data_IF_334924568752
#
_entry.id   IF_334924568752
#
_cell.length_a   1.000
_cell.length_b   1.000
_cell.length_c   1.000
_cell.angle_alpha   90.00
_cell.angle_beta   90.00
_cell.angle_gamma   90.00
#
_symmetry.space_group_name_H-M   'P 1'
#
loop_
_entity.id
_entity.type
_entity.pdbx_description
1 polymer ?
#
# COMPACT_ATOMS: atom_id res chain seq x y z
N UNK A 1 102.89 -15.87 -26.94
CA UNK A 1 104.41 -15.33 -26.18
C UNK A 1 104.45 -13.74 -26.84
N UNK A 2 105.16 -13.37 -26.10
CA UNK A 2 105.92 -11.70 -25.92
C UNK A 2 104.39 -11.12 -25.66
N UNK A 3 104.29 -10.55 -24.74
CA UNK A 3 104.87 -9.56 -23.41
C UNK A 3 105.30 -7.99 -23.90
N UNK A 4 104.42 -7.16 -22.78
CA UNK A 4 105.04 -5.92 -23.45
C UNK A 4 104.61 -4.92 -21.90
N UNK A 5 105.24 -4.47 -21.01
CA UNK A 5 105.51 -4.40 -19.95
C UNK A 5 105.37 -2.95 -19.44
N UNK A 6 105.28 -2.51 -18.48
CA UNK A 6 105.68 -0.67 -17.91
C UNK A 6 106.07 0.26 -18.86
N UNK A 7 105.82 1.67 -18.30
CA UNK A 7 105.03 1.96 -16.76
C UNK A 7 104.82 3.38 -16.69
N UNK A 8 104.44 4.29 -15.78
CA UNK A 8 104.29 5.65 -14.79
C UNK A 8 103.99 6.39 -15.03
N UNK A 9 103.19 7.15 -15.28
CA UNK A 9 103.05 8.31 -14.41
C UNK A 9 101.72 8.87 -13.49
N UNK A 10 102.04 9.19 -12.58
CA UNK A 10 100.86 9.86 -11.36
C UNK A 10 101.13 11.11 -11.50
N UNK A 11 99.37 11.91 -11.64
CA UNK A 11 99.76 13.18 -10.82
C UNK A 11 98.31 13.26 -10.53
N UNK A 12 97.93 14.00 -9.36
CA UNK A 12 96.73 14.09 -8.92
C UNK A 12 96.44 15.57 -9.31
N UNK A 13 95.04 15.78 -9.32
CA UNK A 13 94.38 16.76 -9.21
C UNK A 13 92.51 16.44 -9.20
N UNK A 14 92.51 16.83 -8.09
CA UNK A 14 90.46 16.58 -7.74
C UNK A 14 89.94 17.68 -8.76
N UNK A 15 88.84 17.17 -9.24
CA UNK A 15 87.32 17.95 -9.63
C UNK A 15 86.73 17.15 -9.30
N UNK A 16 85.44 17.83 -8.34
CA UNK A 16 84.27 16.98 -7.64
C UNK A 16 83.12 17.19 -8.63
N UNK A 17 82.35 15.77 -9.04
CA UNK A 17 81.57 16.17 -10.18
C UNK A 17 80.79 14.74 -10.25
N UNK A 18 78.98 15.14 -9.23
CA UNK A 18 78.10 14.68 -9.23
C UNK A 18 78.49 12.28 -9.78
N UNK A 19 77.65 12.37 -8.01
CA UNK A 19 77.31 10.79 -8.41
C UNK A 19 75.89 10.88 -9.09
N UNK A 20 75.81 9.70 -10.33
CA UNK A 20 74.56 9.59 -10.87
C UNK A 20 73.99 8.23 -9.66
N UNK A 21 73.15 8.67 -8.63
CA UNK A 21 72.34 7.99 -8.57
C UNK A 21 71.44 7.27 -9.19
N UNK A 22 71.52 6.20 -9.80
CA UNK A 22 70.68 5.75 -10.23
C UNK A 22 69.52 5.36 -9.26
N UNK A 23 68.17 6.21 -9.16
CA UNK A 23 67.01 6.05 -8.53
C UNK A 23 65.67 5.22 -9.48
N UNK A 24 66.47 4.25 -9.55
CA UNK A 24 65.18 3.34 -10.29
C UNK A 24 64.27 2.83 -9.10
N UNK A 25 62.58 4.26 -9.45
CA UNK A 25 61.56 3.84 -8.41
C UNK A 25 61.62 2.43 -8.11
N UNK A 26 61.64 1.96 -7.18
CA UNK A 26 60.43 0.75 -6.18
C UNK A 26 59.57 1.72 -6.12
N UNK A 27 58.42 2.03 -6.61
CA UNK A 27 57.10 1.79 -6.29
C UNK A 27 56.75 0.63 -5.72
N UNK A 28 57.09 0.02 -4.61
CA UNK A 28 56.25 -1.24 -4.29
C UNK A 28 54.66 -1.13 -4.67
N UNK A 29 54.28 -1.37 -5.20
CA UNK A 29 52.84 -1.55 -5.09
C UNK A 29 52.43 -2.98 -4.70
N UNK A 30 51.78 -2.34 -3.43
CA UNK A 30 51.05 -3.62 -2.50
C UNK A 30 49.91 -3.78 -3.40
N UNK A 31 49.75 -4.65 -4.14
CA UNK A 31 48.75 -5.55 -5.42
C UNK A 31 47.92 -6.02 -3.86
N UNK A 32 46.75 -5.51 -3.32
CA UNK A 32 45.74 -5.69 -2.79
C UNK A 32 45.15 -6.74 -3.50
N UNK A 33 45.33 -8.19 -3.39
CA UNK A 33 44.67 -9.23 -4.20
C UNK A 33 42.98 -9.01 -3.97
N UNK A 34 42.45 -8.50 -4.73
CA UNK A 34 40.67 -8.34 -4.86
C UNK A 34 40.36 -9.58 -5.74
N UNK A 35 39.20 -10.25 -5.11
CA UNK A 35 38.68 -11.52 -4.76
C UNK A 35 37.27 -11.70 -5.47
N UNK A 36 36.68 -12.08 -5.89
CA UNK A 36 35.33 -11.73 -6.11
C UNK A 36 34.87 -13.90 -5.83
N UNK A 37 33.60 -13.40 -4.97
CA UNK A 37 32.77 -14.83 -5.10
C UNK A 37 31.01 -14.95 -5.52
N UNK A 38 30.70 -15.87 -6.64
CA UNK A 38 29.71 -15.68 -6.76
C UNK A 38 28.33 -16.17 -5.81
N UNK A 39 27.06 -15.59 -5.62
CA UNK A 39 25.76 -15.55 -5.12
C UNK A 39 24.73 -16.27 -6.34
N UNK A 40 23.79 -17.21 -5.99
CA UNK A 40 22.90 -17.37 -7.34
C UNK A 40 21.84 -17.87 -6.22
N UNK A 41 20.64 -17.17 -6.24
CA UNK A 41 19.34 -17.51 -6.06
C UNK A 41 18.08 -17.69 -7.34
N UNK A 42 17.73 -18.56 -6.90
CA UNK A 42 16.38 -19.05 -8.14
C UNK A 42 14.84 -18.39 -7.30
N UNK A 43 14.09 -17.59 -8.08
CA UNK A 43 12.87 -16.97 -6.96
C UNK A 43 11.76 -17.60 -7.96
N UNK A 44 10.77 -17.97 -7.40
CA UNK A 44 9.30 -18.51 -8.08
C UNK A 44 7.94 -17.79 -7.30
N UNK A 45 7.36 -16.87 -7.92
CA UNK A 45 6.26 -16.06 -7.64
C UNK A 45 5.13 -17.37 -6.84
N UNK A 46 4.49 -17.14 -5.97
CA UNK A 46 4.17 -18.08 -5.46
C UNK A 46 2.39 -18.39 -6.27
N UNK A 47 1.88 -19.10 -6.09
CA UNK A 47 0.68 -19.69 -6.62
C UNK A 47 -0.41 -19.91 -5.55
N UNK A 48 -0.53 -19.47 -4.02
CA UNK A 48 -1.39 -19.20 -3.50
C UNK A 48 -2.66 -18.20 -3.50
N UNK A 49 -4.05 -19.23 -4.01
CA UNK A 49 -5.26 -18.07 -4.14
C UNK A 49 -6.21 -17.96 -3.05
N UNK A 50 -6.20 -18.91 -1.82
CA UNK A 50 -6.26 -18.93 -0.51
C UNK A 50 -6.99 -17.76 -0.29
N UNK A 51 -8.72 -17.47 -0.04
CA UNK A 51 -8.99 -16.58 0.82
C UNK A 51 -8.36 -16.12 1.83
N UNK A 52 -7.96 -14.93 2.05
CA UNK A 52 -7.03 -14.02 3.13
C UNK A 52 -8.21 -13.33 4.44
N UNK A 53 -8.20 -13.76 5.74
CA UNK A 53 -8.83 -13.71 6.64
C UNK A 53 -8.76 -12.22 7.11
N UNK A 54 -9.52 -11.10 7.40
CA UNK A 54 -9.42 -10.11 7.78
C UNK A 54 -8.84 -9.50 8.99
N UNK A 55 -7.87 -8.79 9.06
CA UNK A 55 -7.02 -8.34 10.41
C UNK A 55 -7.44 -7.24 11.16
N UNK A 56 -6.97 -6.63 12.10
CA UNK A 56 -7.52 -5.74 13.01
C UNK A 56 -6.98 -4.75 12.65
N UNK A 57 -7.76 -3.51 12.00
CA UNK A 57 -7.33 -2.22 11.70
C UNK A 57 -6.53 -1.23 12.08
N UNK A 58 -6.75 -1.48 13.95
CA UNK A 58 -5.72 -1.39 14.91
C UNK A 58 -4.29 -1.71 15.10
N UNK A 59 -4.82 -3.28 14.52
CA UNK A 59 -2.96 -3.96 14.84
C UNK A 59 -3.07 -5.15 13.66
N UNK A 60 -2.95 -4.64 12.58
CA UNK A 60 -2.74 -5.73 11.22
C UNK A 60 -2.36 -6.94 11.15
N UNK A 61 -1.37 -7.44 12.83
CA UNK A 61 -1.12 -8.37 12.88
C UNK A 61 -2.06 -9.73 13.62
N UNK A 62 -3.16 -8.87 14.23
CA UNK A 62 -3.75 -9.98 14.83
C UNK A 62 -5.76 -9.94 13.71
N UNK A 63 -6.20 -11.01 13.93
CA UNK A 63 -7.85 -10.98 13.40
C UNK A 63 -8.68 -10.06 13.81
N UNK A 64 -9.34 -9.73 12.98
CA UNK A 64 -10.32 -8.96 13.07
C UNK A 64 -10.95 -9.01 14.28
N UNK A 65 -11.05 -7.82 15.60
CA UNK A 65 -11.86 -8.22 16.44
C UNK A 65 -13.51 -8.19 16.35
N UNK A 66 -14.15 -7.38 15.32
CA UNK A 66 -15.17 -7.20 14.85
C UNK A 66 -15.70 -5.43 15.25
N UNK A 67 -16.84 -5.01 14.92
CA UNK A 67 -17.10 -3.62 15.20
C UNK A 67 -18.19 -3.85 15.94
N UNK A 68 -17.94 -3.20 17.79
CA UNK A 68 -19.33 -3.18 18.04
C UNK A 68 -20.36 -2.82 18.12
N UNK A 69 -20.86 -2.10 16.81
CA UNK A 69 -22.35 -1.61 16.28
C UNK A 69 -22.83 -3.15 15.23
N UNK A 70 -21.29 -3.81 15.44
CA UNK A 70 -22.07 -4.78 14.21
C UNK A 70 -20.80 -6.52 14.54
N UNK A 71 -21.11 -6.85 15.49
CA UNK A 71 -20.57 -7.69 16.40
C UNK A 71 -20.30 -9.23 15.34
N UNK A 72 -21.36 -9.05 14.71
CA UNK A 72 -21.56 -10.87 14.12
C UNK A 72 -20.90 -10.71 12.35
N UNK A 73 -20.41 -9.37 12.32
CA UNK A 73 -19.61 -8.98 10.68
C UNK A 73 -18.21 -9.39 10.83
N UNK A 74 -17.44 -10.40 11.13
CA UNK A 74 -16.24 -10.73 11.75
C UNK A 74 -15.76 -11.63 10.69
N UNK A 75 -16.53 -12.38 9.71
CA UNK A 75 -16.09 -13.37 8.80
C UNK A 75 -15.82 -12.58 7.29
N UNK A 76 -14.88 -13.11 6.70
CA UNK A 76 -14.22 -12.34 5.68
C UNK A 76 -14.95 -12.92 4.31
N UNK A 77 -14.94 -12.33 2.96
CA UNK A 77 -16.13 -12.82 1.84
C UNK A 77 -15.72 -13.97 1.19
N UNK A 78 -14.40 -14.90 1.90
CA UNK A 78 -14.20 -15.74 1.35
C UNK A 78 -13.97 -16.03 0.13
N UNK A 79 -13.25 -14.54 -1.10
CA UNK A 79 -12.62 -14.64 -1.95
C UNK A 79 -12.02 -15.14 -1.94
N UNK A 80 -11.42 -16.25 -3.44
CA UNK A 80 -10.34 -16.87 -3.70
C UNK A 80 -9.65 -16.03 -4.91
N UNK A 81 -8.58 -16.21 -5.34
CA UNK A 81 -7.73 -15.70 -6.25
C UNK A 81 -6.50 -14.91 -5.75
N UNK A 82 -5.69 -14.26 -6.78
CA UNK A 82 -4.96 -13.05 -6.56
C UNK A 82 -5.14 -11.51 -6.08
N UNK A 83 -6.23 -10.91 -6.53
CA UNK A 83 -6.18 -9.91 -6.16
C UNK A 83 -7.78 -10.01 -6.11
N UNK A 84 -7.94 -9.73 -4.19
CA UNK A 84 -9.28 -10.17 -3.90
C UNK A 84 -9.83 -8.84 -2.53
N UNK A 85 -11.38 -9.01 -2.58
CA UNK A 85 -11.70 -7.87 -1.58
C UNK A 85 -12.20 -8.96 -0.23
N UNK A 86 -11.24 -8.82 0.70
CA UNK A 86 -11.07 -10.14 1.68
C UNK A 86 -12.51 -9.65 2.84
N UNK A 87 -12.56 -8.67 3.27
CA UNK A 87 -13.65 -8.43 3.74
C UNK A 87 -14.01 -6.86 3.33
N UNK A 88 -15.81 -6.56 4.06
CA UNK A 88 -16.33 -5.18 3.94
C UNK A 88 -17.20 -5.23 5.48
N UNK A 89 -16.61 -4.22 5.97
CA UNK A 89 -18.21 -3.60 6.87
C UNK A 89 -19.33 -3.37 6.39
N UNK A 90 -20.26 -3.27 7.26
CA UNK A 90 -21.70 -3.19 6.81
C UNK A 90 -21.04 -1.66 7.98
N UNK A 91 -22.54 -0.54 7.17
CA UNK A 91 -22.24 0.69 8.31
C UNK A 91 -23.93 1.03 8.80
N UNK A 92 -23.75 1.42 9.69
CA UNK A 92 -24.52 1.60 10.66
C UNK A 92 -24.55 2.93 11.07
N UNK A 93 -25.68 3.95 10.69
CA UNK A 93 -26.00 4.88 11.23
C UNK A 93 -26.76 5.44 12.44
N UNK A 94 -26.82 6.47 13.10
CA UNK A 94 -27.28 7.00 14.41
C UNK A 94 -28.71 7.25 13.68
N UNK A 95 -29.64 6.57 14.66
CA UNK A 95 -30.97 6.94 14.20
C UNK A 95 -31.67 8.05 14.44
N UNK A 96 -32.24 8.89 13.94
CA UNK A 96 -32.90 10.39 14.09
C UNK A 96 -33.98 10.27 14.18
N UNK A 97 -34.61 10.65 15.02
CA UNK A 97 -35.90 11.66 15.51
C UNK A 97 -36.72 12.89 14.59
N UNK A 98 -37.09 12.94 13.86
CA UNK A 98 -37.60 14.16 12.89
C UNK A 98 -39.07 14.43 12.68
N UNK A 99 -39.52 15.36 12.29
CA UNK A 99 -41.06 15.57 11.74
C UNK A 99 -40.92 15.55 10.47
N UNK A 100 -39.88 15.05 10.09
CA UNK A 100 -39.23 15.60 8.26
C UNK A 100 -37.75 16.10 7.64
N UNK A 101 -37.55 16.16 6.70
CA UNK A 101 -36.01 15.69 6.20
C UNK A 101 -36.32 17.61 5.55
N UNK A 102 -35.20 17.75 4.79
CA UNK A 102 -34.23 16.96 4.71
C UNK A 102 -33.10 16.62 5.82
N UNK A 103 -32.40 15.61 6.23
CA UNK A 103 -31.56 15.60 7.72
C UNK A 103 -30.60 14.79 7.23
N UNK A 104 -29.13 14.81 7.95
CA UNK A 104 -28.03 14.42 8.01
C UNK A 104 -28.03 13.56 9.47
N UNK A 105 -27.34 12.19 8.91
CA UNK A 105 -26.53 11.76 10.40
C UNK A 105 -25.30 11.02 10.01
N UNK A 106 -24.71 10.26 10.98
CA UNK A 106 -23.06 9.82 10.81
C UNK A 106 -23.24 8.32 11.40
N UNK A 107 -22.19 7.50 10.51
CA UNK A 107 -22.10 6.17 11.14
C UNK A 107 -21.35 6.15 12.18
N UNK A 108 -21.87 5.02 12.85
CA UNK A 108 -21.94 4.46 14.70
C UNK A 108 -20.47 3.51 14.65
N UNK A 109 -20.49 3.18 13.28
CA UNK A 109 -19.17 2.32 13.20
C UNK A 109 -17.56 2.63 14.07
N UNK A 110 -16.96 1.86 15.05
CA UNK A 110 -15.39 2.61 15.49
C UNK A 110 -14.88 1.51 14.68
N UNK A 111 -14.74 0.71 13.76
CA UNK A 111 -13.85 -0.30 12.70
C UNK A 111 -14.57 -0.79 11.37
N UNK A 112 -15.03 0.42 10.98
CA UNK A 112 -15.58 0.11 9.64
C UNK A 112 -14.25 -0.02 8.37
N UNK A 113 -14.01 -1.12 7.76
CA UNK A 113 -13.07 -0.85 6.72
C UNK A 113 -13.24 -1.97 5.35
N UNK A 114 -12.66 -2.07 4.46
CA UNK A 114 -12.61 -2.89 3.61
C UNK A 114 -11.16 -3.45 3.84
N UNK A 115 -10.75 -4.61 3.05
CA UNK A 115 -9.79 -5.35 3.47
C UNK A 115 -9.43 -5.89 2.11
N UNK A 116 -8.03 -5.53 1.25
CA UNK A 116 -7.83 -5.82 0.01
C UNK A 116 -6.36 -6.57 0.18
N UNK A 117 -6.24 -7.70 -0.91
CA UNK A 117 -4.75 -8.18 -1.12
C UNK A 117 -4.69 -8.43 -2.37
N UNK A 118 -3.39 -7.73 -3.07
CA UNK A 118 -3.49 -7.72 -4.09
C UNK A 118 -1.53 -8.77 -4.14
N UNK A 119 -1.93 -10.23 -4.19
CA UNK A 119 -0.95 -11.05 -4.60
C UNK A 119 -0.09 -11.14 -5.76
N UNK A 120 -0.66 -10.40 -7.11
CA UNK A 120 -0.25 -10.87 -8.54
C UNK A 120 1.35 -10.44 -8.55
N UNK A 121 1.97 -11.06 -9.34
CA UNK A 121 3.28 -10.84 -9.62
C UNK A 121 3.53 -9.39 -10.28
N UNK A 122 2.31 -9.30 -11.45
CA UNK A 122 2.68 -8.26 -12.29
C UNK A 122 2.76 -6.85 -12.22
N UNK A 123 1.71 -6.55 -10.85
CA UNK A 123 1.54 -5.42 -9.95
C UNK A 123 1.17 -4.34 -10.73
N UNK A 124 -0.34 -5.18 -11.82
CA UNK A 124 -0.55 -4.18 -12.56
C UNK A 124 -1.78 -2.93 -12.13
N UNK A 125 -1.77 -2.85 -10.69
CA UNK A 125 -2.45 -1.93 -10.02
C UNK A 125 -4.20 -2.36 -10.52
N UNK A 126 -5.04 -1.95 -9.25
CA UNK A 126 -6.10 -2.14 -9.29
C UNK A 126 -7.20 -0.82 -9.02
N UNK A 127 -8.44 -0.94 -8.93
CA UNK A 127 -9.33 -0.09 -8.59
C UNK A 127 -10.45 0.00 -7.69
N UNK A 128 -10.56 0.25 -6.78
CA UNK A 128 -11.84 -0.06 -5.48
C UNK A 128 -12.68 1.15 -5.71
N UNK A 129 -13.82 0.38 -6.16
CA UNK A 129 -15.27 1.09 -6.37
C UNK A 129 -16.60 0.78 -5.29
N UNK A 130 -17.06 1.89 -5.42
CA UNK A 130 -18.37 1.71 -4.45
C UNK A 130 -19.35 2.33 -5.41
N UNK A 131 -21.29 1.19 -5.15
CA UNK A 131 -22.10 1.61 -5.84
C UNK A 131 -23.37 1.79 -4.65
N UNK A 132 -23.05 2.77 -4.19
CA UNK A 132 -24.55 3.11 -3.02
C UNK A 132 -26.20 2.66 -3.77
N UNK A 133 -26.70 2.00 -3.64
CA UNK A 133 -28.35 1.65 -3.40
C UNK A 133 -29.11 3.53 -2.87
N UNK A 134 -30.22 3.48 -2.94
CA UNK A 134 -31.19 4.26 -2.23
C UNK A 134 -31.53 3.13 -1.07
N UNK A 135 -31.92 3.99 -0.26
CA UNK A 135 -32.54 3.30 1.36
C UNK A 135 -33.80 3.09 1.11
N UNK A 136 -34.38 2.04 1.67
CA UNK A 136 -35.57 1.29 1.47
C UNK A 136 -36.45 1.04 2.61
N UNK A 137 -37.49 1.04 2.83
CA UNK A 137 -38.04 1.00 4.08
C UNK A 137 -40.11 0.42 3.48
N UNK A 138 -39.83 -1.04 3.40
CA UNK A 138 -41.79 -1.36 2.60
C UNK A 138 -41.91 -0.57 1.59
N UNK A 139 -42.63 0.31 1.97
CA UNK A 139 -43.24 0.57 0.22
C UNK A 139 -42.77 2.10 0.26
N UNK A 140 -41.73 2.25 1.15
CA UNK A 140 -41.09 3.79 0.56
C UNK A 140 -39.02 4.18 0.33
N UNK A 141 -38.88 4.18 -0.64
CA UNK A 141 -37.78 4.95 -1.36
C UNK A 141 -36.88 6.03 -1.03
N UNK A 142 -36.16 6.00 -0.33
CA UNK A 142 -35.97 7.80 0.19
C UNK A 142 -34.67 7.56 -1.03
N UNK A 143 -34.47 9.28 -1.28
CA UNK A 143 -33.53 9.93 -1.96
C UNK A 143 -32.26 10.46 -1.01
N UNK A 144 -31.18 9.36 -1.29
CA UNK A 144 -30.08 9.84 -0.31
C UNK A 144 -28.68 9.77 -0.91
N UNK A 145 -28.08 10.92 -0.19
CA UNK A 145 -26.35 10.87 -1.11
C UNK A 145 -25.51 10.21 0.44
N UNK A 146 -24.57 9.49 0.24
CA UNK A 146 -23.50 9.31 0.84
C UNK A 146 -21.81 9.85 0.66
N UNK A 147 -21.43 10.04 2.12
CA UNK A 147 -20.08 10.24 1.96
C UNK A 147 -19.23 9.22 2.97
N UNK A 148 -18.14 9.19 2.36
CA UNK A 148 -17.30 8.04 3.67
C UNK A 148 -16.30 9.09 4.35
N UNK A 149 -16.53 10.03 3.84
CA UNK A 149 -15.57 11.03 5.32
C UNK A 149 -14.12 10.76 5.21
N UNK A 150 -13.75 10.85 6.26
CA UNK A 150 -12.17 10.60 6.09
C UNK A 150 -11.85 9.39 5.80
N UNK A 151 -10.91 8.83 4.85
CA UNK A 151 -10.82 7.22 4.25
C UNK A 151 -9.11 7.50 4.93
N UNK A 152 -8.76 6.21 5.97
CA UNK A 152 -7.41 6.27 5.90
C UNK A 152 -7.28 4.74 5.08
N UNK A 153 -5.52 4.90 4.85
CA UNK A 153 -4.93 3.64 4.48
C UNK A 153 -4.11 3.65 5.58
N UNK A 154 -4.15 2.00 5.57
CA UNK A 154 -3.20 0.95 6.17
C UNK A 154 -2.46 0.05 5.61
N UNK A 155 -1.58 -0.67 6.03
CA UNK A 155 -0.77 -1.32 5.34
C UNK A 155 -1.46 -2.60 6.20
N UNK A 156 -1.39 -3.83 5.74
CA UNK A 156 -1.38 -5.29 6.43
C UNK A 156 -0.12 -5.33 6.96
N UNK A 157 0.35 -6.33 7.96
CA UNK A 157 1.43 -6.83 8.71
C UNK A 157 2.60 -7.26 7.43
N UNK A 158 3.61 -6.81 7.90
CA UNK A 158 4.60 -7.05 7.18
C UNK A 158 4.55 -6.00 5.47
N UNK A 159 3.52 -6.09 5.09
CA UNK A 159 3.72 -5.19 4.33
C UNK A 159 4.53 -3.87 3.59
N UNK A 160 5.49 -3.81 3.00
CA UNK A 160 6.52 -2.91 2.64
C UNK A 160 5.99 -2.26 1.07
N UNK A 161 5.02 -2.73 0.35
CA UNK A 161 4.17 -2.13 -0.92
C UNK A 161 4.24 -0.35 -0.80
N UNK A 162 4.29 0.49 -1.86
CA UNK A 162 3.94 1.94 -1.98
C UNK A 162 2.39 1.35 -1.90
N UNK A 163 1.58 2.56 -0.75
CA UNK A 163 0.48 2.67 -0.55
C UNK A 163 -0.36 2.90 -2.02
N UNK A 164 -1.80 2.77 -2.49
CA UNK A 164 -2.44 3.10 -2.79
C UNK A 164 -2.94 4.47 -2.76
N UNK A 165 -3.80 5.09 -3.75
CA UNK A 165 -4.30 6.10 -3.24
C UNK A 165 -5.98 6.44 -2.67
N UNK A 166 -6.10 7.21 -1.74
CA UNK A 166 -7.75 7.43 -1.67
C UNK A 166 -8.09 8.43 -2.94
N UNK A 167 -8.78 8.16 -4.10
CA UNK A 167 -9.44 9.04 -4.68
C UNK A 167 -11.23 10.36 -4.85
N UNK A 168 -11.68 9.41 -3.68
CA UNK A 168 -13.02 10.14 -3.38
C UNK A 168 -12.90 10.44 -2.15
N UNK A 169 -13.61 11.82 -1.96
CA UNK A 169 -13.32 12.30 -0.25
C UNK A 169 -14.94 12.85 -0.36
N UNK A 170 -16.07 12.91 -1.92
CA UNK A 170 -16.73 13.82 -1.69
C UNK A 170 -18.11 12.58 -1.73
N UNK A 171 -19.17 13.24 -2.62
CA UNK A 171 -20.24 12.40 -2.57
C UNK A 171 -20.46 11.44 -3.31
N UNK A 172 -21.25 10.53 -2.82
CA UNK A 172 -21.10 8.93 -3.87
C UNK A 172 -22.35 9.30 -4.67
N UNK A 173 -22.02 9.08 -5.83
CA UNK A 173 -23.68 8.89 -6.64
C UNK A 173 -23.82 7.63 -6.43
N UNK A 174 -25.90 8.14 -6.05
CA UNK A 174 -26.55 6.85 -5.90
C UNK A 174 -26.63 5.63 -7.25
N UNK A 175 -26.52 4.68 -7.22
CA UNK A 175 -26.80 3.76 -8.74
C UNK A 175 -25.76 4.00 -9.55
N UNK A 176 -24.42 4.56 -9.35
CA UNK A 176 -23.25 4.67 -10.29
C UNK A 176 -21.83 4.01 -9.40
N UNK A 177 -21.19 3.83 -10.15
CA UNK A 177 -19.64 3.22 -9.58
C UNK A 177 -18.67 4.29 -9.25
N UNK A 178 -18.18 4.46 -8.01
CA UNK A 178 -17.63 5.39 -7.71
C UNK A 178 -16.32 5.11 -7.23
N UNK A 179 -14.98 5.73 -7.55
CA UNK A 179 -13.66 4.83 -7.42
C UNK A 179 -13.84 5.61 -5.98
N UNK A 180 -12.62 4.65 -5.20
CA UNK A 180 -12.60 5.08 -3.69
C UNK A 180 -11.10 5.00 -3.49
N UNK A 181 -10.54 3.87 -4.14
CA UNK A 181 -8.80 4.28 -3.53
C UNK A 181 -8.63 3.58 -5.07
N UNK A 182 -7.70 3.98 -5.43
CA UNK A 182 -6.72 3.70 -6.89
C UNK A 182 -5.11 3.04 -6.66
N UNK A 183 -4.64 2.00 -6.91
CA UNK A 183 -3.62 1.63 -7.03
C UNK A 183 -3.02 1.33 -8.00
N UNK A 184 -2.19 2.83 -8.29
CA UNK A 184 -0.98 2.92 -9.68
C UNK A 184 -0.39 1.51 -9.92
N UNK A 185 0.21 1.36 -11.03
CA UNK A 185 0.97 0.09 -11.26
C UNK A 185 2.02 0.21 -10.36
N UNK A 186 2.69 -0.84 -9.57
CA UNK A 186 4.04 -1.27 -9.02
C UNK A 186 3.75 -0.63 -7.40
N UNK A 187 2.12 -0.32 -7.51
CA UNK A 187 1.78 0.48 -5.99
C UNK A 187 0.56 -0.80 -5.17
N UNK A 188 0.31 -0.78 -4.11
CA UNK A 188 -0.88 -1.47 -3.53
C UNK A 188 -1.05 -2.69 -3.74
N UNK A 189 0.39 -3.53 -3.84
CA UNK A 189 0.68 -4.73 -3.40
C UNK A 189 0.69 -5.25 -2.08
N UNK A 190 0.51 -6.74 -1.82
CA UNK A 190 -0.22 -6.99 -0.45
C UNK A 190 -1.51 -6.68 -0.09
N UNK A 191 -1.71 -6.78 1.49
CA UNK A 191 -3.02 -6.34 1.89
C UNK A 191 -3.09 -5.33 2.46
N UNK A 192 -4.01 -4.74 2.09
CA UNK A 192 -4.47 -3.30 2.66
C UNK A 192 -5.86 -3.10 2.79
N UNK A 193 -6.05 -1.95 4.30
CA UNK A 193 -7.35 -1.65 4.74
C UNK A 193 -7.35 -0.54 4.57
N UNK A 194 -8.87 -0.05 4.29
CA UNK A 194 -9.63 0.99 3.60
C UNK A 194 -10.36 1.07 4.97
N UNK A 195 -9.75 1.93 5.77
CA UNK A 195 -10.13 2.46 7.15
C UNK A 195 -11.40 3.81 7.02
N UNK A 196 -12.53 3.10 7.66
CA UNK A 196 -13.81 4.23 7.30
C UNK A 196 -13.95 4.51 8.79
N UNK A 197 -14.84 6.12 8.99
CA UNK A 197 -15.13 6.80 9.96
C UNK A 197 -14.34 6.59 10.85
N UNK A 198 -12.94 7.16 10.99
CA UNK A 198 -12.24 7.13 12.20
C UNK A 198 -11.48 8.10 12.11
N UNK A 199 -11.44 9.29 11.14
CA UNK A 199 -11.06 10.81 11.15
C UNK A 199 -12.41 11.57 12.12
N UNK A 200 -11.67 12.94 11.43
CA UNK A 200 -12.53 14.45 12.10
C UNK A 200 -13.14 14.28 11.39
N UNK A 201 -13.82 13.90 9.66
CA UNK A 201 -14.70 14.08 8.96
C UNK A 201 -15.01 12.73 9.57
N UNK A 202 -16.38 12.07 9.65
CA UNK A 202 -17.23 11.04 9.64
C UNK A 202 -18.00 10.67 8.30
N UNK A 203 -18.42 9.70 8.61
CA UNK A 203 -18.90 8.65 7.32
C UNK A 203 -20.50 9.27 7.91
N UNK A 204 -20.94 10.14 6.86
CA UNK A 204 -22.26 11.50 6.13
C UNK A 204 -23.35 10.27 5.79
N UNK A 205 -24.58 10.02 6.19
CA UNK A 205 -25.62 9.92 4.93
C UNK A 205 -26.82 11.21 5.19
N UNK A 206 -27.29 11.77 3.93
CA UNK A 206 -27.87 12.55 3.80
C UNK A 206 -29.61 12.01 3.18
N UNK A 207 -30.74 12.48 3.58
CA UNK A 207 -31.47 12.45 3.10
C UNK A 207 -32.11 13.63 2.92
N UNK A 208 -32.53 13.49 0.95
CA UNK A 208 -33.14 14.93 0.61
C UNK A 208 -34.83 14.62 0.42
N UNK A 209 -35.14 13.77 1.33
CA UNK A 209 -37.21 13.43 1.12
C UNK A 209 -37.47 14.39 2.20
N UNK A 210 -38.29 15.61 1.98
CA UNK A 210 -39.09 16.22 2.80
C UNK A 210 -40.06 15.42 3.82
N UNK A 211 -41.06 14.06 3.05
CA UNK A 211 -41.99 13.52 4.00
C UNK A 211 -41.47 12.21 4.10
N UNK A 212 -41.34 11.78 5.07
CA UNK A 212 -41.04 10.67 5.73
C UNK A 212 -41.60 9.66 6.48
N UNK A 213 -41.75 8.55 6.16
CA UNK A 213 -42.54 7.42 7.10
C UNK A 213 -41.49 6.98 8.03
N UNK A 214 -42.04 6.59 9.50
CA UNK A 214 -41.65 5.95 10.35
C UNK A 214 -41.11 4.28 10.16
N UNK A 215 -39.77 4.25 10.17
CA UNK A 215 -39.35 2.63 9.68
C UNK A 215 -37.69 2.87 9.47
N UNK A 216 -37.41 1.36 9.50
CA UNK A 216 -36.26 1.07 9.41
C UNK A 216 -35.98 0.75 7.54
N UNK A 217 -34.97 1.87 7.19
CA UNK A 217 -34.36 1.96 6.18
C UNK A 217 -33.05 1.59 5.92
N UNK A 218 -33.30 -0.01 4.73
CA UNK A 218 -31.74 -0.67 4.63
C UNK A 218 -31.50 -0.09 2.78
N UNK A 219 -30.24 0.08 2.75
CA UNK A 219 -29.44 0.22 1.83
C UNK A 219 -28.57 -0.82 1.64
N UNK A 220 -27.92 -0.89 0.10
CA UNK A 220 -26.51 -1.67 0.09
C UNK A 220 -25.17 -0.66 -0.51
N UNK A 221 -24.14 -0.88 -0.29
CA UNK A 221 -22.60 -0.78 -0.51
C UNK A 221 -22.68 -1.65 -1.45
N UNK A 222 -22.72 -2.04 -2.56
CA UNK A 222 -21.93 -2.77 -3.44
C UNK A 222 -20.55 -2.51 -3.81
N UNK A 223 -19.34 -3.16 -3.65
CA UNK A 223 -18.25 -3.08 -3.27
C UNK A 223 -17.91 -3.89 -4.96
N UNK A 224 -16.54 -2.96 -5.68
CA UNK A 224 -16.46 -3.84 -6.83
C UNK A 224 -14.30 -3.25 -6.90
N UNK A 225 -13.94 -4.58 -7.32
CA UNK A 225 -12.41 -4.70 -7.68
C UNK A 225 -12.45 -4.66 -9.38
N UNK A 226 -11.60 -3.07 -10.34
CA UNK A 226 -11.04 -3.65 -11.06
C UNK A 226 -9.60 -3.73 -11.05
N UNK A 227 -9.12 -4.88 -12.15
CA UNK A 227 -7.63 -5.99 -12.31
C UNK A 227 -6.76 -4.81 -12.71
N UNK A 228 -7.28 -3.37 -13.00
CA UNK A 228 -6.61 -2.47 -13.90
C UNK A 228 -7.14 -1.38 -13.06
N UNK A 229 -6.08 -0.30 -13.17
CA UNK A 229 -6.09 1.43 -12.13
C UNK A 229 -7.19 1.81 -13.49
N UNK A 230 -8.31 2.21 -13.34
CA UNK A 230 -9.36 3.74 -13.88
C UNK A 230 -10.01 4.65 -13.41
#
# INVERSE_FOLDING_TARGET
>A
MKKGLLVTGRLLMTVIGCLIISNWGWFIATQAATTQSQVQVEMTPSDDDNAVSPVDPDDPSKPYPGDPVDEDNVAGTGSRGKLTIDFVSNLKFNAITTAGGPFKTTAKNERAMIQITDRRATAAGWTLQVTPSGLQSGQQTLTTSLKLGAVQLRPGAGNVSTAPNVVNTGELVAGLANNVVIAPPNTGLGTWLVVLNRGQVPTELEVHDRQLRAGDYTGTLAWSLTNAPS
#
